data_IF_211447571829
#
_entry.id   IF_211447571829
#
_cell.length_a   1.000
_cell.length_b   1.000
_cell.length_c   1.000
_cell.angle_alpha   90.00
_cell.angle_beta   90.00
_cell.angle_gamma   90.00
#
_symmetry.space_group_name_H-M   'P 1'
#
loop_
_entity.id
_entity.type
_entity.pdbx_description
1 polymer ?
#
# COMPACT_ATOMS: atom_id res chain seq x y z
N UNK A 1 12.89 4.58 -52.61
CA UNK A 1 11.69 4.73 -52.17
C UNK A 1 10.52 3.78 -51.73
N UNK A 2 10.33 3.72 -50.38
CA UNK A 2 9.98 2.25 -49.86
C UNK A 2 8.57 2.67 -49.19
N UNK A 3 7.49 1.64 -49.74
CA UNK A 3 6.40 1.87 -49.52
C UNK A 3 6.10 1.39 -47.62
N UNK A 4 6.05 2.58 -47.18
CA UNK A 4 5.48 3.18 -46.22
C UNK A 4 4.20 2.65 -45.82
N UNK A 5 3.82 1.43 -45.34
CA UNK A 5 2.46 1.19 -44.74
C UNK A 5 2.24 -0.48 -44.05
N UNK A 6 2.41 -0.54 -42.76
CA UNK A 6 1.27 -0.31 -41.95
C UNK A 6 1.25 -0.92 -40.46
N UNK A 7 2.12 -1.36 -40.09
CA UNK A 7 2.59 -1.96 -38.86
C UNK A 7 3.40 -1.38 -37.92
N UNK A 8 3.23 -1.18 -36.87
CA UNK A 8 3.99 -0.89 -35.51
C UNK A 8 4.67 -2.27 -34.72
N UNK A 9 5.62 -1.95 -34.76
CA UNK A 9 6.60 -3.20 -34.21
C UNK A 9 6.69 -2.66 -32.54
N UNK A 10 6.03 -3.68 -31.81
CA UNK A 10 6.31 -3.63 -30.56
C UNK A 10 7.21 -4.68 -29.84
N UNK A 11 7.88 -4.76 -28.52
CA UNK A 11 8.43 -5.72 -27.98
C UNK A 11 7.89 -5.88 -27.05
N UNK A 12 7.87 -6.92 -25.82
CA UNK A 12 7.65 -7.27 -25.08
C UNK A 12 8.72 -7.95 -24.15
N UNK A 13 8.94 -7.33 -22.73
CA UNK A 13 10.28 -8.12 -22.00
C UNK A 13 10.03 -9.31 -21.65
N UNK A 14 11.25 -10.55 -21.72
CA UNK A 14 11.07 -11.75 -20.95
C UNK A 14 11.42 -11.68 -20.08
N UNK A 15 12.25 -12.92 -19.04
CA UNK A 15 12.43 -13.01 -18.08
C UNK A 15 13.41 -12.32 -17.05
N UNK A 16 14.47 -12.07 -18.48
CA UNK A 16 15.35 -11.35 -18.19
C UNK A 16 15.86 -10.26 -19.03
N UNK A 17 16.09 -9.04 -19.20
CA UNK A 17 16.28 -7.93 -19.53
C UNK A 17 17.57 -6.80 -19.45
N UNK A 18 18.17 -6.29 -20.17
CA UNK A 18 19.15 -5.48 -20.56
C UNK A 18 19.07 -3.85 -20.85
N UNK A 19 17.59 -3.33 -20.46
CA UNK A 19 16.93 -1.97 -20.25
C UNK A 19 15.94 -2.05 -19.54
N UNK A 20 15.61 -0.80 -18.85
CA UNK A 20 14.34 -0.36 -18.15
C UNK A 20 13.67 0.69 -19.50
N UNK A 21 12.56 0.95 -19.47
CA UNK A 21 12.13 2.29 -20.38
C UNK A 21 11.01 2.84 -19.48
N UNK A 22 11.06 4.00 -19.19
CA UNK A 22 10.26 4.71 -18.67
C UNK A 22 9.28 5.73 -19.96
N UNK A 23 8.18 5.65 -20.14
CA UNK A 23 6.89 6.17 -21.16
C UNK A 23 5.96 7.54 -20.02
N UNK A 24 6.16 8.42 -20.69
CA UNK A 24 5.73 9.86 -20.33
C UNK A 24 4.70 10.19 -21.22
N UNK A 25 3.82 10.63 -21.50
CA UNK A 25 2.82 11.25 -22.48
C UNK A 25 2.98 12.62 -22.51
N UNK A 26 2.54 12.97 -23.11
CA UNK A 26 2.63 14.45 -23.82
C UNK A 26 1.42 15.05 -23.05
N UNK A 27 0.56 14.27 -22.21
CA UNK A 27 -0.65 14.89 -21.51
C UNK A 27 -0.17 14.64 -19.98
N UNK A 28 1.27 14.19 -19.52
CA UNK A 28 1.27 13.72 -18.06
C UNK A 28 2.17 15.15 -17.82
N UNK A 29 1.45 14.99 -16.47
CA UNK A 29 2.51 16.33 -15.20
C UNK A 29 3.89 16.26 -15.15
N UNK A 30 4.17 14.78 -15.54
CA UNK A 30 5.78 14.73 -15.44
C UNK A 30 6.49 15.38 -17.16
N UNK A 31 5.47 15.67 -17.74
CA UNK A 31 6.21 15.87 -19.32
C UNK A 31 7.07 17.32 -19.14
N UNK A 32 8.36 17.52 -19.86
CA UNK A 32 9.24 18.65 -19.81
C UNK A 32 8.28 19.93 -20.08
N UNK A 33 7.08 19.70 -20.72
CA UNK A 33 6.66 21.35 -21.30
C UNK A 33 6.10 21.61 -20.05
N UNK A 34 5.29 20.79 -18.80
CA UNK A 34 4.66 21.01 -17.85
C UNK A 34 5.10 21.27 -16.59
N UNK A 35 6.62 20.09 -16.37
CA UNK A 35 7.48 20.02 -15.26
C UNK A 35 9.09 19.99 -16.05
N UNK A 36 9.82 20.96 -16.39
CA UNK A 36 11.31 20.87 -16.84
C UNK A 36 12.27 20.03 -15.79
N UNK A 37 11.64 19.82 -14.07
CA UNK A 37 12.82 19.06 -13.41
C UNK A 37 12.07 17.72 -13.47
N UNK A 38 11.14 17.30 -13.58
CA UNK A 38 10.68 16.35 -13.78
C UNK A 38 11.49 15.03 -13.93
N UNK A 39 12.50 14.55 -15.27
CA UNK A 39 12.92 14.23 -15.92
C UNK A 39 13.99 14.14 -14.60
N UNK A 40 14.82 15.19 -14.21
CA UNK A 40 15.59 15.42 -13.14
C UNK A 40 15.67 14.62 -12.26
N UNK A 41 14.58 15.03 -11.43
CA UNK A 41 13.86 13.72 -10.17
C UNK A 41 13.38 12.53 -10.43
N UNK A 42 13.22 12.16 -11.97
CA UNK A 42 13.50 10.76 -12.04
C UNK A 42 14.70 10.16 -12.03
N UNK A 43 15.75 11.18 -12.78
CA UNK A 43 16.87 10.64 -12.40
C UNK A 43 17.37 10.46 -11.29
N UNK A 44 17.63 11.48 -10.43
CA UNK A 44 18.09 11.34 -8.81
C UNK A 44 17.07 9.87 -8.03
N UNK A 45 16.14 9.97 -8.37
CA UNK A 45 15.33 8.51 -7.86
C UNK A 45 16.34 6.89 -8.33
N UNK A 46 16.21 6.96 -9.68
CA UNK A 46 16.98 5.76 -10.05
C UNK A 46 18.14 5.67 -9.79
N UNK A 47 18.90 6.63 -9.28
CA UNK A 47 20.51 6.61 -9.21
C UNK A 47 20.99 5.75 -8.59
N UNK A 48 20.31 5.59 -6.84
CA UNK A 48 20.92 4.33 -5.81
C UNK A 48 20.66 2.98 -6.77
N UNK A 49 20.20 2.90 -8.13
CA UNK A 49 19.93 1.58 -8.44
C UNK A 49 20.78 1.72 -9.53
N UNK A 50 21.65 2.53 -9.83
CA UNK A 50 23.17 2.59 -10.77
C UNK A 50 22.30 2.96 -12.13
N UNK A 51 21.15 3.54 -12.20
CA UNK A 51 20.61 3.91 -13.87
C UNK A 51 20.21 5.41 -13.39
N UNK A 52 21.68 6.28 -14.12
CA UNK A 52 22.00 7.47 -14.62
C UNK A 52 21.88 7.94 -15.52
N UNK A 53 21.91 7.48 -16.76
CA UNK A 53 21.84 8.12 -17.86
C UNK A 53 21.36 7.35 -18.74
N UNK A 54 20.26 8.16 -19.79
CA UNK A 54 19.12 7.67 -20.67
C UNK A 54 19.48 7.96 -22.17
N UNK A 55 18.58 7.38 -22.91
CA UNK A 55 18.01 8.14 -24.20
C UNK A 55 16.97 8.63 -24.43
N UNK A 56 16.58 9.04 -24.74
CA UNK A 56 15.02 10.01 -24.91
C UNK A 56 15.01 9.83 -26.39
N UNK A 57 13.78 9.08 -26.64
CA UNK A 57 12.83 9.24 -28.00
C UNK A 57 11.63 9.84 -27.89
N UNK A 58 10.85 9.98 -28.78
CA UNK A 58 9.55 10.41 -28.75
C UNK A 58 8.70 8.77 -28.93
N UNK A 59 7.76 8.77 -28.06
CA UNK A 59 6.79 7.63 -28.40
C UNK A 59 5.86 7.54 -29.84
N UNK A 60 5.69 8.49 -30.17
CA UNK A 60 5.07 8.36 -31.18
C UNK A 60 4.68 10.35 -31.67
N UNK A 61 3.91 10.42 -32.81
CA UNK A 61 3.74 12.02 -33.45
C UNK A 61 2.79 12.84 -32.17
N UNK A 62 2.36 12.38 -30.95
CA UNK A 62 1.86 13.18 -30.58
C UNK A 62 2.60 13.43 -28.80
N UNK A 63 3.58 13.13 -29.57
CA UNK A 63 4.87 14.08 -28.75
C UNK A 63 5.17 13.53 -26.99
N UNK A 64 4.62 12.74 -26.88
CA UNK A 64 4.58 11.36 -25.48
C UNK A 64 6.15 11.26 -25.55
N UNK A 65 7.03 10.35 -24.46
CA UNK A 65 8.43 10.51 -24.33
C UNK A 65 8.65 9.54 -24.10
N UNK A 66 9.34 8.48 -24.39
CA UNK A 66 10.00 7.33 -23.60
C UNK A 66 11.58 7.60 -23.40
N UNK A 67 11.68 7.27 -22.52
CA UNK A 67 13.34 7.21 -21.96
C UNK A 67 13.66 5.45 -21.43
N UNK A 68 14.67 5.44 -22.26
CA UNK A 68 15.95 4.13 -22.33
C UNK A 68 16.81 4.23 -21.37
N UNK A 69 17.42 3.20 -20.54
CA UNK A 69 17.73 3.11 -19.28
C UNK A 69 18.55 1.79 -19.68
N UNK A 70 19.37 1.71 -21.00
CA UNK A 70 20.36 0.16 -20.64
C UNK A 70 21.10 0.28 -20.10
N UNK A 71 21.61 -1.16 -20.11
CA UNK A 71 22.61 -1.45 -19.23
C UNK A 71 23.13 -2.71 -18.99
N UNK A 72 24.36 -3.21 -19.00
CA UNK A 72 25.19 -4.52 -19.73
C UNK A 72 24.81 -5.95 -18.88
N UNK A 73 24.75 -5.87 -17.90
CA UNK A 73 24.11 -6.88 -17.26
C UNK A 73 22.81 -7.10 -17.74
N UNK A 74 22.19 -8.35 -17.71
CA UNK A 74 20.78 -8.97 -17.78
C UNK A 74 20.58 -8.94 -16.38
N UNK A 75 19.54 -8.23 -16.22
CA UNK A 75 18.60 -7.99 -14.86
C UNK A 75 16.95 -8.77 -14.90
N UNK A 76 16.66 -9.70 -13.87
CA UNK A 76 15.64 -10.17 -13.76
C UNK A 76 13.88 -9.00 -13.71
N UNK A 77 13.23 -9.00 -15.08
CA UNK A 77 12.52 -7.79 -15.48
C UNK A 77 11.47 -7.99 -14.47
N UNK A 78 11.32 -8.70 -13.49
CA UNK A 78 9.89 -8.27 -12.36
C UNK A 78 10.54 -7.45 -11.12
N UNK A 79 11.63 -8.28 -11.13
CA UNK A 79 12.68 -7.56 -9.53
C UNK A 79 12.65 -6.37 -10.50
N UNK A 80 13.43 -6.09 -11.74
CA UNK A 80 13.43 -4.55 -11.86
C UNK A 80 12.12 -3.56 -11.95
N UNK A 81 11.58 -4.25 -12.08
CA UNK A 81 9.88 -3.01 -12.34
C UNK A 81 9.80 -2.72 -10.92
N UNK A 82 9.78 -3.72 -9.59
CA UNK A 82 9.33 -3.19 -8.76
C UNK A 82 10.42 -2.32 -8.23
N UNK A 83 11.70 -2.54 -8.44
CA UNK A 83 12.84 -1.57 -7.58
C UNK A 83 12.53 -0.04 -8.12
N UNK A 84 12.24 -0.55 -9.15
CA UNK A 84 11.99 1.00 -10.23
C UNK A 84 10.79 1.89 -9.89
N UNK A 85 9.62 1.02 -9.59
CA UNK A 85 8.35 1.57 -9.66
C UNK A 85 8.34 2.21 -8.20
N UNK A 86 8.90 1.49 -7.23
CA UNK A 86 9.02 1.76 -5.78
C UNK A 86 9.80 2.90 -5.37
N UNK A 87 11.12 3.08 -6.18
CA UNK A 87 11.66 4.38 -6.42
C UNK A 87 11.74 5.70 -6.38
N UNK A 88 10.38 5.61 -7.92
CA UNK A 88 9.44 6.61 -8.23
C UNK A 88 8.65 7.07 -7.15
N UNK A 89 7.49 5.74 -6.75
CA UNK A 89 6.71 6.27 -5.70
C UNK A 89 7.29 7.16 -4.62
N UNK A 90 8.51 6.58 -4.34
CA UNK A 90 8.98 7.10 -2.61
C UNK A 90 9.14 8.47 -2.81
N UNK A 91 9.46 9.11 -4.12
CA UNK A 91 9.52 10.35 -4.63
C UNK A 91 8.69 11.34 -4.48
N UNK A 92 7.37 10.89 -4.89
CA UNK A 92 6.30 10.94 -4.71
C UNK A 92 6.04 11.05 -6.26
N UNK A 93 6.52 10.55 -7.06
CA UNK A 93 6.68 10.48 -8.40
C UNK A 93 5.28 9.32 -8.80
N UNK A 94 3.92 9.69 -8.94
CA UNK A 94 3.18 8.27 -9.47
C UNK A 94 3.15 7.42 -10.49
N UNK A 95 3.31 6.67 -10.68
CA UNK A 95 3.25 5.51 -11.84
C UNK A 95 2.23 4.67 -11.80
N UNK A 96 1.56 5.70 -13.18
CA UNK A 96 -0.05 5.61 -13.62
C UNK A 96 0.04 5.70 -14.60
N UNK A 97 -0.95 4.70 -15.78
CA UNK A 97 -1.09 4.47 -17.20
C UNK A 97 -1.93 6.02 -17.48
N UNK A 98 -1.13 6.49 -18.68
CA UNK A 98 -1.65 7.96 -19.09
C UNK A 98 -0.16 9.28 -18.37
N UNK A 99 0.56 9.18 -17.56
CA UNK A 99 1.29 9.45 -16.68
C UNK A 99 2.19 9.54 -16.95
N UNK A 100 3.10 8.50 -15.88
CA UNK A 100 4.47 7.65 -15.96
C UNK A 100 4.19 6.05 -16.12
N UNK A 101 4.45 5.46 -16.89
CA UNK A 101 4.79 4.00 -16.86
C UNK A 101 6.17 3.30 -17.27
N UNK A 102 6.46 2.20 -16.06
CA UNK A 102 7.22 1.64 -15.79
C UNK A 102 7.36 0.45 -16.98
N UNK A 103 8.43 0.19 -17.57
CA UNK A 103 8.16 -0.86 -18.81
C UNK A 103 9.74 -1.49 -18.45
N UNK A 104 10.08 -2.99 -17.82
CA UNK A 104 9.62 -3.64 -17.46
C UNK A 104 8.10 -3.38 -16.49
N UNK A 105 6.39 -3.47 -16.52
CA UNK A 105 5.99 -3.25 -15.65
C UNK A 105 6.05 -4.37 -14.54
N UNK A 106 5.49 -3.87 -13.08
CA UNK A 106 5.56 -4.72 -11.92
C UNK A 106 4.20 -5.55 -12.12
N UNK A 107 4.57 -6.95 -12.57
CA UNK A 107 3.23 -8.31 -13.00
C UNK A 107 2.46 -8.36 -11.43
N UNK A 108 1.04 -8.57 -11.45
CA UNK A 108 0.57 -9.14 -11.06
C UNK A 108 0.61 -11.09 -11.29
N UNK A 109 1.08 -11.85 -10.10
CA UNK A 109 1.42 -12.95 -10.45
C UNK A 109 0.06 -13.29 -11.50
N UNK A 110 0.10 -14.21 -12.32
CA UNK A 110 -0.92 -14.56 -12.90
C UNK A 110 -1.04 -16.56 -12.66
N UNK A 111 -2.14 -16.85 -12.32
CA UNK A 111 -2.41 -18.07 -12.23
C UNK A 111 -1.97 -19.05 -13.52
N UNK A 112 -1.50 -20.15 -13.10
CA UNK A 112 -0.86 -21.32 -13.64
C UNK A 112 -1.25 -21.75 -15.21
N UNK A 113 -2.16 -21.06 -15.44
CA UNK A 113 -3.20 -21.18 -17.34
C UNK A 113 -3.11 -20.09 -18.46
N UNK A 114 -2.13 -19.30 -17.56
CA UNK A 114 -1.99 -17.86 -19.26
C UNK A 114 -0.74 -17.98 -18.11
N UNK A 115 0.46 -17.03 -19.21
CA UNK A 115 1.76 -16.36 -18.41
C UNK A 115 1.31 -15.25 -18.64
N UNK A 116 1.15 -14.21 -17.47
CA UNK A 116 1.36 -13.02 -17.38
C UNK A 116 2.17 -12.26 -18.49
N UNK A 117 2.14 -11.45 -19.30
CA UNK A 117 3.16 -10.92 -20.05
C UNK A 117 3.00 -9.27 -19.98
N UNK A 118 4.78 -9.39 -20.42
CA UNK A 118 4.49 -7.74 -20.03
C UNK A 118 3.90 -7.19 -20.48
N UNK A 119 3.55 -5.74 -20.26
CA UNK A 119 3.47 -4.46 -21.26
C UNK A 119 4.29 -4.39 -22.02
N UNK A 120 3.94 -4.38 -23.74
CA UNK A 120 4.30 -4.23 -24.83
C UNK A 120 4.37 -2.96 -24.82
N UNK A 121 6.10 -2.27 -25.53
CA UNK A 121 6.02 -0.76 -25.87
C UNK A 121 6.18 -1.11 -27.24
N UNK A 122 6.33 0.24 -28.15
CA UNK A 122 6.83 0.52 -29.38
C UNK A 122 8.13 0.08 -29.45
N UNK A 123 8.80 -0.31 -30.41
CA UNK A 123 10.46 -0.07 -30.65
C UNK A 123 10.57 1.45 -30.80
N UNK A 124 11.73 2.18 -30.41
CA UNK A 124 12.46 3.15 -30.99
C UNK A 124 12.86 3.31 -32.70
N UNK A 125 12.88 4.45 -33.39
CA UNK A 125 12.79 5.19 -34.44
C UNK A 125 12.08 4.63 -35.43
N UNK A 126 10.40 4.38 -35.10
CA UNK A 126 9.58 3.50 -36.25
C UNK A 126 9.13 5.24 -36.64
N UNK A 127 8.06 5.25 -37.60
CA UNK A 127 7.33 6.65 -37.93
C UNK A 127 6.63 7.22 -36.87
N UNK A 128 7.11 8.43 -36.56
CA UNK A 128 7.01 9.25 -35.29
C UNK A 128 7.84 9.17 -34.08
N UNK A 129 8.31 8.52 -34.13
CA UNK A 129 9.80 8.09 -33.21
C UNK A 129 11.24 8.47 -33.70
N UNK A 130 11.21 10.02 -32.66
CA UNK A 130 12.41 10.81 -33.31
C UNK A 130 13.39 10.40 -32.02
N UNK A 131 14.89 10.69 -32.74
CA UNK A 131 15.72 10.61 -31.09
C UNK A 131 15.48 12.32 -30.87
N UNK A 132 15.74 12.17 -29.42
CA UNK A 132 15.83 14.23 -28.75
C UNK A 132 16.93 14.30 -28.30
N UNK A 133 17.19 15.73 -28.16
CA UNK A 133 18.08 16.08 -27.58
C UNK A 133 18.03 16.23 -26.07
N UNK A 134 19.00 17.26 -25.22
CA UNK A 134 18.73 16.95 -23.76
C UNK A 134 17.86 18.36 -23.33
N UNK A 135 17.53 19.15 -24.40
CA UNK A 135 16.36 20.23 -24.26
C UNK A 135 14.83 19.46 -24.79
N UNK A 136 14.62 18.04 -24.98
CA UNK A 136 13.69 17.64 -25.53
C UNK A 136 12.89 17.46 -26.56
N UNK A 137 13.95 18.44 -28.06
CA UNK A 137 13.64 18.64 -29.50
C UNK A 137 14.32 17.33 -29.75
N UNK A 138 13.24 17.52 -31.29
CA UNK A 138 13.77 16.25 -32.28
C UNK A 138 14.95 16.48 -32.53
N UNK A 139 15.90 15.65 -32.76
CA UNK A 139 16.88 15.69 -33.83
C UNK A 139 17.25 14.43 -34.58
N UNK A 140 17.57 14.81 -35.43
CA UNK A 140 18.26 13.99 -37.04
C UNK A 140 19.04 12.66 -36.36
N UNK A 141 17.81 11.53 -36.16
CA UNK A 141 18.91 10.57 -35.66
C UNK A 141 19.22 9.30 -36.39
N UNK A 142 20.05 8.73 -36.97
CA UNK A 142 20.03 7.06 -38.24
C UNK A 142 20.03 6.49 -36.85
N UNK A 143 19.85 4.88 -37.39
CA UNK A 143 20.15 3.44 -36.37
C UNK A 143 21.80 3.96 -35.66
N UNK A 144 22.35 4.70 -36.58
CA UNK A 144 23.50 4.36 -35.96
C UNK A 144 24.18 5.52 -34.97
N UNK A 145 23.77 6.75 -34.52
CA UNK A 145 23.14 7.19 -33.85
C UNK A 145 22.74 6.89 -32.53
N UNK A 146 21.31 6.28 -32.76
CA UNK A 146 21.00 5.40 -31.27
C UNK A 146 21.49 4.68 -30.37
N UNK A 147 22.53 4.05 -31.57
CA UNK A 147 23.11 2.95 -30.98
C UNK A 147 24.54 3.39 -30.45
N UNK A 148 25.29 4.32 -30.58
CA UNK A 148 26.22 5.24 -30.03
C UNK A 148 25.64 5.75 -28.91
N UNK A 149 24.37 6.21 -28.47
CA UNK A 149 23.66 7.03 -27.71
C UNK A 149 23.29 5.42 -26.79
N UNK A 150 23.09 4.52 -26.85
CA UNK A 150 22.90 3.21 -26.18
C UNK A 150 24.41 2.98 -25.38
N UNK A 151 24.93 2.78 -26.48
CA UNK A 151 26.07 2.27 -25.93
C UNK A 151 26.95 3.19 -24.56
N UNK A 152 26.73 4.57 -24.67
CA UNK A 152 27.20 5.67 -23.88
C UNK A 152 26.47 5.35 -22.77
N UNK A 153 24.89 5.39 -23.07
CA UNK A 153 23.73 4.84 -21.50
C UNK A 153 24.30 4.14 -21.27
N UNK A 154 24.21 2.87 -21.80
CA UNK A 154 24.78 1.48 -21.24
C UNK A 154 25.69 1.71 -20.34
N UNK A 155 27.04 1.84 -20.82
CA UNK A 155 28.15 2.32 -20.11
C UNK A 155 28.83 3.29 -18.49
N UNK A 156 27.49 4.18 -18.74
CA UNK A 156 27.00 5.12 -17.54
C UNK A 156 26.23 4.20 -16.62
N UNK A 157 25.10 3.11 -16.97
CA UNK A 157 24.43 2.76 -16.12
C UNK A 157 25.11 1.45 -15.70
N UNK A 158 25.21 1.57 -14.00
CA UNK A 158 26.09 0.26 -13.44
C UNK A 158 24.98 -0.24 -12.46
N UNK A 159 24.38 -1.00 -13.30
CA UNK A 159 23.22 -1.63 -12.45
C UNK A 159 23.56 -2.86 -11.94
N UNK A 160 24.05 -2.86 -10.40
CA UNK A 160 24.77 -4.19 -9.85
C UNK A 160 23.34 -5.08 -9.37
N UNK A 161 23.08 -5.98 -9.26
CA UNK A 161 22.50 -7.02 -8.80
C UNK A 161 22.15 -7.57 -7.27
N UNK A 162 23.50 -6.57 -6.65
CA UNK A 162 23.34 -6.57 -5.19
C UNK A 162 22.47 -5.40 -5.03
N UNK A 163 22.71 -4.30 -5.48
CA UNK A 163 22.25 -2.69 -5.18
C UNK A 163 20.27 -2.89 -5.63
N UNK A 164 20.08 -4.00 -6.39
CA UNK A 164 18.91 -4.31 -6.84
C UNK A 164 18.26 -4.94 -6.06
N UNK A 165 19.21 -5.83 -5.16
CA UNK A 165 18.54 -7.09 -3.81
C UNK A 165 18.30 -5.87 -2.85
N UNK A 166 19.24 -4.91 -2.49
CA UNK A 166 19.21 -4.01 -1.49
C UNK A 166 17.87 -3.12 -1.19
N UNK A 167 17.59 -2.64 -2.52
CA UNK A 167 16.21 -1.92 -3.02
C UNK A 167 15.10 -2.73 -2.61
N UNK A 168 15.34 -3.97 -3.23
CA UNK A 168 14.13 -5.02 -2.92
C UNK A 168 13.92 -5.79 -1.96
N UNK A 169 14.81 -5.06 -0.81
CA UNK A 169 14.71 -5.78 0.53
C UNK A 169 14.14 -5.07 1.30
N UNK A 170 14.45 -3.42 0.91
CA UNK A 170 13.75 -1.94 1.84
C UNK A 170 12.36 -1.85 1.77
N UNK A 171 12.34 -2.51 -0.15
CA UNK A 171 11.28 -2.77 -0.22
C UNK A 171 10.11 -3.23 0.15
N UNK A 172 10.36 -4.65 0.12
CA UNK A 172 9.51 -5.73 1.04
C UNK A 172 9.35 -5.13 2.77
N UNK A 173 10.09 -4.16 3.16
CA UNK A 173 10.18 -4.04 4.64
C UNK A 173 9.09 -2.63 4.53
N UNK A 174 9.06 -1.93 3.30
CA UNK A 174 7.82 -0.80 3.28
C UNK A 174 6.95 -0.93 2.78
N UNK A 175 5.94 -2.14 2.61
CA UNK A 175 4.65 -1.91 2.23
C UNK A 175 4.05 -2.37 3.81
N UNK A 176 3.39 -1.15 4.29
CA UNK A 176 2.92 -0.66 5.15
C UNK A 176 3.17 -1.42 6.20
N UNK A 177 4.28 -1.72 6.69
CA UNK A 177 4.78 -2.61 7.98
C UNK A 177 3.18 -3.50 8.76
N UNK A 178 2.27 -3.86 7.39
CA UNK A 178 1.71 -4.93 7.63
C UNK A 178 1.09 -5.85 8.70
N UNK A 179 0.92 -5.51 10.02
CA UNK A 179 1.08 -6.65 11.28
C UNK A 179 0.79 -7.58 10.71
N UNK A 180 1.36 -8.86 11.19
CA UNK A 180 1.53 -10.14 10.86
C UNK A 180 0.19 -10.78 11.04
N UNK A 181 -0.66 -10.62 11.64
CA UNK A 181 -2.22 -10.85 11.67
C UNK A 181 -2.79 -9.85 10.16
N UNK A 182 -2.54 -8.65 9.80
CA UNK A 182 -3.20 -8.48 8.58
C UNK A 182 -2.19 -8.69 7.41
N UNK A 183 -1.01 -9.42 7.78
CA UNK A 183 -0.30 -10.24 6.60
C UNK A 183 -1.26 -11.50 6.46
N UNK A 184 -0.94 -12.01 7.33
CA UNK A 184 -2.44 -13.06 7.42
C UNK A 184 -3.54 -13.22 7.01
N UNK A 185 -4.09 -12.26 7.30
CA UNK A 185 -5.53 -11.78 6.89
C UNK A 185 -5.56 -11.43 5.42
N UNK A 186 -5.12 -10.33 4.89
CA UNK A 186 -4.22 -10.23 3.44
C UNK A 186 -4.11 -11.44 2.13
N UNK A 187 -3.09 -12.50 3.09
CA UNK A 187 -3.23 -14.07 2.67
C UNK A 187 -4.03 -14.58 2.45
N UNK A 188 -5.10 -14.86 3.56
CA UNK A 188 -6.40 -15.93 3.26
C UNK A 188 -7.27 -15.81 2.34
N UNK A 189 -7.21 -14.14 2.66
CA UNK A 189 -8.23 -13.36 1.27
C UNK A 189 -7.72 -13.65 -0.02
N UNK A 190 -6.40 -13.45 -0.32
CA UNK A 190 -5.59 -14.23 -1.22
C UNK A 190 -6.18 -15.41 -2.07
N UNK A 191 -5.40 -16.30 -1.01
CA UNK A 191 -5.66 -18.00 -0.83
C UNK A 191 -7.31 -18.22 -1.98
N UNK A 192 -8.16 -17.63 -0.93
CA UNK A 192 -9.87 -18.11 -1.17
C UNK A 192 -10.09 -17.36 -2.87
N UNK A 193 -9.64 -16.12 -2.50
CA UNK A 193 -9.76 -15.57 -4.12
C UNK A 193 -9.34 -16.35 -5.44
N UNK A 194 -8.26 -16.50 -5.17
CA UNK A 194 -7.18 -17.40 -6.30
C UNK A 194 -7.89 -18.71 -6.95
N UNK A 195 -8.46 -19.59 -6.15
CA UNK A 195 -9.47 -20.10 -6.05
C UNK A 195 -10.31 -20.53 -7.35
N UNK A 196 -10.76 -19.03 -7.61
CA UNK A 196 -11.73 -18.22 -8.55
C UNK A 196 -13.10 -19.35 -8.32
N UNK A 197 -13.99 -19.48 -9.35
CA UNK A 197 -15.20 -20.07 -9.61
C UNK A 197 -14.84 -21.76 -9.62
N UNK A 198 -15.04 -22.39 -8.58
CA UNK A 198 -15.23 -23.51 -8.83
C UNK A 198 -16.35 -24.49 -8.78
N UNK A 199 -17.77 -23.50 -8.39
CA UNK A 199 -18.84 -24.39 -8.26
C UNK A 199 -20.00 -23.07 -8.41
N UNK A 200 -21.44 -23.46 -8.83
CA UNK A 200 -22.89 -22.88 -8.49
C UNK A 200 -22.92 -22.68 -7.31
N UNK A 201 -23.11 -21.12 -6.91
CA UNK A 201 -23.89 -20.37 -5.63
C UNK A 201 -22.39 -19.75 -4.44
N UNK A 202 -21.09 -19.72 -5.71
CA UNK A 202 -20.15 -19.14 -5.02
C UNK A 202 -19.90 -17.52 -4.99
N UNK A 203 -21.22 -17.25 -5.90
CA UNK A 203 -21.02 -15.54 -6.47
C UNK A 203 -21.06 -14.98 -4.72
N UNK A 204 -22.09 -14.62 -4.08
CA UNK A 204 -21.51 -14.12 -2.53
C UNK A 204 -20.61 -14.18 -1.61
N UNK A 205 -20.12 -15.60 -1.37
CA UNK A 205 -19.00 -15.91 -1.06
C UNK A 205 -17.23 -14.76 -1.38
N UNK A 206 -17.34 -15.07 -2.79
CA UNK A 206 -16.42 -14.95 -3.50
C UNK A 206 -16.47 -13.63 -3.99
N UNK A 207 -17.63 -12.42 -4.46
CA UNK A 207 -17.85 -10.94 -3.74
C UNK A 207 -17.29 -10.60 -2.71
N UNK A 208 -17.77 -11.14 -1.57
CA UNK A 208 -17.96 -10.47 -0.18
C UNK A 208 -16.29 -10.70 0.23
N UNK A 209 -15.27 -11.73 -0.09
CA UNK A 209 -13.60 -11.53 0.01
C UNK A 209 -12.97 -10.56 -1.25
N UNK A 210 -13.75 -10.65 -2.39
CA UNK A 210 -13.03 -9.37 -3.38
C UNK A 210 -13.66 -8.44 -2.59
N UNK A 211 -14.48 -8.19 -2.10
CA UNK A 211 -15.18 -6.70 -1.59
C UNK A 211 -14.19 -6.38 -0.52
N UNK A 212 -14.00 -7.55 0.47
CA UNK A 212 -13.38 -6.97 1.75
C UNK A 212 -11.45 -6.42 1.32
N UNK A 213 -11.37 -7.44 0.51
CA UNK A 213 -9.59 -7.57 -0.03
C UNK A 213 -9.92 -5.59 -0.22
N UNK A 214 -10.23 -5.36 -1.72
CA UNK A 214 -10.69 -3.95 -2.26
C UNK A 214 -10.51 -2.80 -1.34
N UNK A 215 -12.11 -3.37 -0.20
CA UNK A 215 -11.92 -2.02 0.55
C UNK A 215 -10.77 -1.69 1.72
N UNK A 216 -10.35 -2.71 2.43
CA UNK A 216 -9.55 -2.85 3.43
C UNK A 216 -7.93 -2.26 2.88
N UNK A 217 -8.05 -3.39 1.75
CA UNK A 217 -6.41 -3.13 1.26
C UNK A 217 -6.12 -2.74 0.26
N UNK A 218 -7.01 -1.85 -0.69
CA UNK A 218 -6.04 -1.73 -2.30
C UNK A 218 -5.30 -0.30 -1.80
N UNK A 219 -5.54 0.80 -1.23
CA UNK A 219 -4.32 1.77 -1.41
C UNK A 219 -3.27 1.71 -0.73
N UNK A 220 -3.30 0.00 -0.29
CA UNK A 220 -1.91 -0.78 0.63
C UNK A 220 -1.43 -1.65 -0.66
N UNK A 221 -2.12 -2.43 -1.69
CA UNK A 221 -1.75 -2.87 -2.30
C UNK A 221 -1.03 -2.16 -3.81
N UNK A 222 -1.72 -1.32 -4.17
CA UNK A 222 -1.86 -0.24 -5.42
C UNK A 222 -1.57 1.17 -5.24
N UNK A 223 -1.42 1.24 -4.05
CA UNK A 223 -0.89 3.02 -3.76
C UNK A 223 -2.16 3.35 -3.77
N UNK A 224 -2.37 4.96 -3.72
CA UNK A 224 -3.35 5.63 -4.06
C UNK A 224 -4.26 5.74 -2.87
N UNK A 225 -5.77 6.71 -2.73
CA UNK A 225 -6.51 7.06 -1.68
C UNK A 225 -7.44 5.38 -1.91
N UNK A 226 -8.26 5.17 -0.50
CA UNK A 226 -8.91 3.78 -0.30
C UNK A 226 -10.14 3.98 -1.08
N UNK A 227 -10.65 2.96 -1.74
CA UNK A 227 -11.55 2.66 -2.26
C UNK A 227 -12.91 2.95 -1.80
N UNK A 228 -13.77 3.47 -2.27
CA UNK A 228 -15.18 3.64 -2.04
C UNK A 228 -16.01 4.14 -2.83
N UNK A 229 -17.77 3.39 -2.88
CA UNK A 229 -18.86 4.33 -3.87
C UNK A 229 -18.67 3.51 -4.97
N UNK A 230 -18.90 3.75 -6.19
CA UNK A 230 -18.81 3.57 -7.61
C UNK A 230 -17.47 2.90 -8.05
N UNK A 231 -16.36 3.26 -7.81
CA UNK A 231 -14.79 2.96 -7.40
C UNK A 231 -14.31 1.98 -7.19
N UNK A 232 -14.92 1.22 -6.42
CA UNK A 232 -14.78 0.43 -4.69
C UNK A 232 -15.49 -1.09 -5.76
N UNK A 233 -17.03 -0.83 -6.26
CA UNK A 233 -17.91 -1.51 -7.65
C UNK A 233 -17.17 -1.72 -8.84
N UNK A 234 -16.95 -0.99 -9.32
CA UNK A 234 -15.84 -1.60 -10.47
C UNK A 234 -14.86 -2.03 -10.13
N UNK A 235 -14.07 -2.09 -9.35
CA UNK A 235 -13.08 -2.82 -8.58
C UNK A 235 -13.46 -3.98 -8.45
N UNK A 236 -14.45 -4.15 -7.88
CA UNK A 236 -14.78 -5.83 -7.38
C UNK A 236 -15.11 -6.76 -8.72
N UNK A 237 -16.03 -5.85 -9.74
CA UNK A 237 -16.54 -6.36 -11.01
C UNK A 237 -15.15 -6.68 -11.53
N UNK A 238 -14.19 -6.11 -11.84
CA UNK A 238 -12.80 -6.11 -13.07
C UNK A 238 -12.11 -7.73 -12.33
N UNK A 239 -12.21 -7.39 -11.24
CA UNK A 239 -11.67 -8.62 -10.59
C UNK A 239 -12.27 -10.31 -10.63
N UNK A 240 -13.77 -9.95 -9.88
CA UNK A 240 -14.85 -11.04 -10.32
C UNK A 240 -14.49 -11.55 -11.83
N UNK A 241 -14.32 -11.12 -12.79
CA UNK A 241 -14.42 -11.20 -13.82
C UNK A 241 -13.28 -11.91 -14.67
N UNK A 242 -12.01 -11.54 -13.83
CA UNK A 242 -10.52 -11.79 -13.96
C UNK A 242 -10.64 -12.99 -13.75
N UNK A 243 -11.14 -13.41 -12.89
CA UNK A 243 -11.05 -14.95 -12.16
C UNK A 243 -11.39 -16.57 -12.73
N UNK A 244 -10.38 -17.31 -12.76
CA UNK A 244 -11.06 -18.55 -13.55
C UNK A 244 -11.88 -19.36 -13.30
N UNK A 245 -12.66 -19.68 -13.73
CA UNK A 245 -14.34 -20.26 -14.03
C UNK A 245 -15.11 -19.02 -13.84
N UNK A 246 -14.91 -17.81 -14.23
CA UNK A 246 -16.90 -16.96 -13.99
C UNK A 246 -17.89 -16.91 -14.66
N UNK A 247 -16.86 -17.32 -16.27
CA UNK A 247 -17.98 -18.12 -17.53
C UNK A 247 -18.66 -19.25 -17.21
N UNK A 248 -18.08 -20.17 -16.46
CA UNK A 248 -18.53 -21.95 -16.65
C UNK A 248 -19.33 -21.88 -15.19
N UNK A 249 -19.06 -21.05 -13.88
CA UNK A 249 -19.48 -21.41 -12.87
C UNK A 249 -20.45 -20.53 -12.46
N UNK A 250 -20.24 -18.95 -12.30
CA UNK A 250 -20.99 -17.91 -12.07
C UNK A 250 -22.46 -17.79 -12.70
N UNK A 251 -23.41 -17.98 -12.00
CA UNK A 251 -24.68 -17.80 -12.41
C UNK A 251 -25.15 -16.56 -12.41
N UNK A 252 -24.48 -15.67 -11.93
CA UNK A 252 -25.16 -14.29 -11.58
C UNK A 252 -24.48 -12.93 -12.33
N UNK A 253 -23.71 -13.39 -14.04
CA UNK A 253 -23.34 -12.72 -14.61
C UNK A 253 -24.06 -11.96 -15.02
N UNK A 254 -25.17 -11.44 -15.65
CA UNK A 254 -26.14 -10.79 -15.81
C UNK A 254 -26.85 -9.64 -14.77
N UNK A 255 -26.04 -9.62 -13.59
CA UNK A 255 -25.96 -9.01 -12.44
C UNK A 255 -25.38 -8.78 -11.50
N UNK A 256 -24.16 -8.94 -12.30
CA UNK A 256 -22.68 -9.16 -11.30
C UNK A 256 -22.53 -7.98 -10.71
N UNK A 257 -22.92 -6.74 -11.40
CA UNK A 257 -22.59 -5.39 -10.93
C UNK A 257 -23.86 -4.88 -10.19
N UNK A 258 -24.62 -5.46 -10.39
CA UNK A 258 -25.35 -5.07 -8.40
C UNK A 258 -25.07 -5.80 -7.52
N UNK A 259 -24.85 -7.32 -7.56
CA UNK A 259 -24.21 -7.67 -6.99
C UNK A 259 -23.02 -7.27 -6.19
N UNK A 260 -21.91 -6.44 -6.99
CA UNK A 260 -20.70 -5.96 -6.32
C UNK A 260 -21.26 -4.83 -5.37
N UNK A 261 -22.02 -4.15 -6.17
CA UNK A 261 -22.79 -2.69 -5.22
C UNK A 261 -23.42 -3.33 -4.31
N UNK A 262 -24.03 -4.12 -3.94
CA UNK A 262 -24.86 -4.62 -2.61
C UNK A 262 -23.59 -5.05 -1.90
N UNK A 263 -22.43 -5.44 -2.29
CA UNK A 263 -21.65 -5.95 -1.72
C UNK A 263 -20.33 -4.58 -1.39
N UNK A 264 -20.01 -3.89 -2.27
CA UNK A 264 -19.32 -2.83 -1.64
C UNK A 264 -20.33 -1.79 -0.63
N UNK A 265 -21.55 -1.92 -0.84
CA UNK A 265 -22.48 -0.77 0.15
C UNK A 265 -22.26 -1.61 1.80
N UNK A 266 -22.67 -2.93 1.89
CA UNK A 266 -22.38 -4.11 3.10
C UNK A 266 -20.55 -3.31 3.57
N UNK A 267 -20.23 -3.55 2.95
CA UNK A 267 -18.56 -3.48 3.68
C UNK A 267 -18.34 -2.51 4.22
N UNK A 268 -19.03 -1.07 3.51
CA UNK A 268 -18.80 -0.32 3.69
C UNK A 268 -19.47 0.71 5.22
N UNK A 269 -20.45 -0.35 5.20
CA UNK A 269 -21.54 0.23 6.78
C UNK A 269 -21.36 -0.96 7.18
N UNK A 270 -19.85 -1.75 7.39
CA UNK A 270 -19.21 -2.73 7.97
C UNK A 270 -18.66 -2.35 9.20
N UNK A 271 -17.86 -3.49 10.19
CA UNK A 271 -16.69 -3.12 11.35
C UNK A 271 -15.79 -3.23 10.67
N UNK A 272 -15.40 -3.17 9.12
CA UNK A 272 -13.94 -2.99 8.20
C UNK A 272 -13.73 -1.49 8.38
N UNK A 273 -12.49 -1.51 8.43
CA UNK A 273 -11.78 0.07 7.86
C UNK A 273 -10.64 -0.35 6.85
N UNK A 274 -10.54 0.79 6.35
CA UNK A 274 -9.09 1.34 5.54
C UNK A 274 -8.19 0.50 6.34
N UNK A 275 -7.00 -0.30 5.94
CA UNK A 275 -5.98 -0.25 6.50
C UNK A 275 -4.73 0.83 6.84
N UNK A 276 -4.64 1.18 8.15
CA UNK A 276 -4.08 2.23 8.38
C UNK A 276 -4.74 3.64 8.59
N UNK A 277 -5.96 3.61 8.14
CA UNK A 277 -7.05 4.98 8.26
C UNK A 277 -6.70 4.85 10.21
N UNK A 278 -6.64 6.22 10.32
CA UNK A 278 -6.54 6.46 11.89
C UNK A 278 -8.09 7.02 12.69
N UNK A 279 -9.06 5.76 12.66
CA UNK A 279 -10.02 5.62 13.46
C UNK A 279 -9.30 4.79 14.43
N UNK A 280 -8.67 5.51 15.06
CA UNK A 280 -7.60 4.30 16.09
C UNK A 280 -6.81 4.77 16.27
N UNK A 281 -6.34 6.00 17.01
CA UNK A 281 -4.84 6.07 17.61
C UNK A 281 -3.36 6.48 16.54
N UNK A 282 -3.13 7.53 16.15
CA UNK A 282 -2.04 8.65 15.91
C UNK A 282 -1.96 10.17 16.21
N UNK A 283 -2.16 10.16 17.13
CA UNK A 283 -1.93 11.82 17.92
C UNK A 283 -0.92 12.32 17.06
N UNK A 284 -1.31 13.72 16.08
CA UNK A 284 -0.48 14.42 15.23
C UNK A 284 -0.40 15.62 16.43
N UNK A 285 0.61 16.28 16.85
CA UNK A 285 0.57 17.38 17.30
C UNK A 285 0.10 18.48 16.54
N UNK A 286 -1.32 19.12 16.54
CA UNK A 286 -1.69 20.19 16.77
C UNK A 286 -1.69 20.67 17.75
N UNK A 287 -1.09 21.83 17.81
CA UNK A 287 -1.37 23.04 18.96
C UNK A 287 -2.21 23.64 18.42
N UNK A 288 -3.63 23.48 19.15
CA UNK A 288 -4.36 24.52 18.91
C UNK A 288 -5.75 24.43 20.48
N UNK A 289 -5.74 24.66 21.04
CA UNK A 289 -6.37 25.23 22.33
C UNK A 289 -7.93 24.75 22.95
N UNK A 290 -8.43 24.78 23.97
CA UNK A 290 -8.65 23.39 25.27
C UNK A 290 -10.75 24.12 24.84
N UNK A 291 -11.16 23.26 23.43
CA UNK A 291 -12.40 22.92 23.76
C UNK A 291 -12.69 21.67 24.78
N UNK A 292 -13.77 22.35 25.48
CA UNK A 292 -14.19 21.33 26.64
C UNK A 292 -14.86 19.94 25.92
N UNK A 293 -14.05 18.93 25.95
CA UNK A 293 -14.43 17.57 25.43
C UNK A 293 -15.32 16.99 26.52
N UNK A 294 -16.82 16.96 25.93
CA UNK A 294 -17.99 16.26 27.10
C UNK A 294 -16.86 14.64 26.88
N UNK A 295 -17.06 13.54 27.83
CA UNK A 295 -16.14 12.47 27.96
C UNK A 295 -17.11 11.43 26.64
N UNK A 296 -15.59 10.82 25.84
CA UNK A 296 -16.40 9.60 24.98
C UNK A 296 -16.81 8.90 25.63
N UNK A 297 -17.66 7.93 25.16
CA UNK A 297 -18.68 6.83 24.96
C UNK A 297 -17.72 5.97 26.26
N UNK A 298 -16.57 5.54 25.95
CA UNK A 298 -15.33 4.71 26.63
C UNK A 298 -14.95 5.00 27.45
N UNK A 299 -14.97 6.86 27.85
CA UNK A 299 -14.32 7.24 29.24
C UNK A 299 -15.81 7.25 30.25
N UNK A 300 -17.02 7.31 29.66
CA UNK A 300 -18.34 6.96 30.49
C UNK A 300 -18.67 5.96 30.78
N UNK A 301 -18.03 4.97 30.30
CA UNK A 301 -18.49 3.51 30.49
C UNK A 301 -17.31 2.88 31.66
N UNK A 302 -15.61 3.70 31.46
CA UNK A 302 -15.27 3.42 32.13
C UNK A 302 -15.47 4.27 33.68
N UNK A 303 -15.57 5.77 33.75
CA UNK A 303 -15.83 6.00 34.70
C UNK A 303 -17.15 5.10 35.60
N UNK A 304 -18.09 4.85 35.18
CA UNK A 304 -19.03 3.96 35.66
C UNK A 304 -18.14 2.71 36.16
N UNK A 305 -17.85 2.31 35.39
CA UNK A 305 -17.21 0.88 36.08
C UNK A 305 -16.35 1.48 37.30
N UNK A 306 -15.42 2.26 37.46
CA UNK A 306 -14.84 3.11 38.20
C UNK A 306 -15.59 3.10 39.94
N UNK A 307 -17.05 3.75 39.38
CA UNK A 307 -17.81 4.50 40.27
C UNK A 307 -18.78 2.98 41.13
N UNK A 308 -18.89 1.62 40.12
CA UNK A 308 -19.28 0.67 40.81
C UNK A 308 -17.76 -0.08 41.69
N UNK A 309 -16.81 -0.38 41.57
CA UNK A 309 -15.55 -0.44 42.15
C UNK A 309 -15.73 0.01 43.45
N UNK A 310 -15.55 1.65 43.60
CA UNK A 310 -15.55 2.46 44.63
C UNK A 310 -16.75 2.57 45.37
N UNK A 311 -18.29 2.22 45.34
CA UNK A 311 -19.37 1.58 45.43
C UNK A 311 -19.07 0.32 46.30
N UNK A 312 -18.59 -0.75 45.71
CA UNK A 312 -18.25 -1.91 46.45
C UNK A 312 -17.69 -1.73 47.60
N UNK A 313 -16.47 -1.30 47.70
CA UNK A 313 -15.27 -0.75 48.65
C UNK A 313 -15.97 -0.23 49.72
N UNK A 314 -16.40 1.01 49.34
CA UNK A 314 -17.31 1.06 50.29
C UNK A 314 -18.30 1.02 51.50
N UNK A 315 -18.99 0.00 50.55
CA UNK A 315 -19.91 -1.13 51.43
C UNK A 315 -19.26 -2.03 51.95
N UNK A 316 -18.21 -2.59 51.46
CA UNK A 316 -17.24 -3.54 52.22
C UNK A 316 -16.80 -2.56 53.02
N UNK A 317 -16.04 -1.60 53.46
CA UNK A 317 -15.69 -1.23 54.55
C UNK A 317 -16.64 -0.76 55.88
N UNK A 318 -17.49 -0.19 55.11
CA UNK A 318 -18.65 0.24 56.03
C UNK A 318 -19.68 -0.98 56.74
N UNK A 319 -19.37 -2.38 55.95
CA UNK A 319 -19.71 -3.90 56.57
C UNK A 319 -18.39 -3.95 57.66
N UNK A 320 -17.47 -3.47 57.44
CA UNK A 320 -15.91 -4.02 58.27
C UNK A 320 -15.60 -5.43 57.59
N UNK A 321 -15.98 -5.81 56.56
CA UNK A 321 -15.99 -7.50 55.67
C UNK A 321 -14.59 -7.17 54.34
N UNK A 322 -13.77 -6.18 54.44
CA UNK A 322 -12.99 -5.55 53.43
C UNK A 322 -11.67 -6.83 54.12
N UNK A 323 -11.55 -7.90 53.03
CA UNK A 323 -10.29 -8.55 53.11
C UNK A 323 -9.05 -8.33 53.00
N UNK A 324 -7.87 -8.74 53.91
CA UNK A 324 -6.80 -8.12 53.68
C UNK A 324 -5.73 -8.42 52.47
N UNK A 325 -6.24 -9.58 51.95
CA UNK A 325 -5.49 -10.32 50.99
C UNK A 325 -5.78 -10.19 49.30
N UNK A 326 -5.19 -9.74 48.52
CA UNK A 326 -5.60 -9.44 46.98
C UNK A 326 -6.32 -10.35 46.48
N UNK A 327 -6.25 -11.72 47.03
CA UNK A 327 -7.05 -13.10 46.51
C UNK A 327 -8.57 -12.66 47.01
N UNK A 328 -8.58 -12.60 48.33
CA UNK A 328 -9.72 -12.39 48.91
C UNK A 328 -10.63 -11.25 48.62
N UNK A 329 -9.91 -10.00 48.52
CA UNK A 329 -10.38 -9.03 47.74
C UNK A 329 -10.81 -8.95 46.09
N UNK A 330 -9.92 -9.37 45.83
CA UNK A 330 -10.83 -10.03 44.48
C UNK A 330 -11.85 -10.79 44.21
N UNK A 331 -11.91 -11.83 44.57
CA UNK A 331 -12.95 -12.81 44.78
C UNK A 331 -14.28 -11.80 45.57
N UNK A 332 -14.25 -11.37 46.47
CA UNK A 332 -15.34 -10.52 47.08
C UNK A 332 -16.14 -9.39 46.16
N UNK A 333 -14.94 -8.94 45.25
CA UNK A 333 -15.57 -7.24 44.43
C UNK A 333 -16.18 -8.44 43.18
N UNK A 334 -15.57 -9.36 42.83
CA UNK A 334 -16.14 -10.18 41.62
C UNK A 334 -17.86 -10.54 41.96
N UNK A 335 -17.88 -10.73 43.44
CA UNK A 335 -19.48 -11.25 43.97
C UNK A 335 -20.28 -9.93 44.10
N UNK A 336 -19.77 -9.01 43.39
CA UNK A 336 -20.31 -7.48 43.38
C UNK A 336 -20.63 -7.47 41.74
N UNK A 337 -20.57 -8.44 40.64
CA UNK A 337 -21.10 -8.43 39.27
C UNK A 337 -19.63 -7.56 39.17
N UNK A 338 -18.83 -7.73 39.39
CA UNK A 338 -17.63 -7.12 38.52
C UNK A 338 -16.61 -7.81 37.86
N UNK A 339 -16.88 -7.32 36.42
CA UNK A 339 -15.56 -8.61 35.59
C UNK A 339 -14.15 -8.64 35.98
N UNK A 340 -13.74 -9.89 36.00
CA UNK A 340 -11.99 -9.78 36.84
C UNK A 340 -11.35 -8.88 35.75
N UNK A 341 -11.30 -8.98 34.39
CA UNK A 341 -10.61 -8.15 33.41
C UNK A 341 -10.48 -6.63 33.56
N UNK A 342 -11.76 -5.70 34.32
CA UNK A 342 -12.06 -4.44 34.91
C UNK A 342 -11.48 -4.40 35.88
N UNK A 343 -11.40 -5.14 37.21
CA UNK A 343 -11.00 -5.21 38.27
C UNK A 343 -9.37 -5.36 37.76
N UNK A 344 -8.82 -5.86 37.02
CA UNK A 344 -7.12 -5.80 36.18
C UNK A 344 -6.95 -4.31 35.81
N UNK A 345 -7.86 -4.06 35.60
CA UNK A 345 -7.68 -2.77 34.46
C UNK A 345 -7.88 -1.28 35.54
N UNK A 346 -8.06 -1.15 36.97
CA UNK A 346 -8.73 -0.64 37.74
C UNK A 346 -7.66 -0.93 39.03
N UNK A 347 -6.74 -1.71 38.75
CA UNK A 347 -6.33 -2.10 40.36
C UNK A 347 -5.73 -1.00 41.37
N UNK A 348 -5.74 0.26 41.08
CA UNK A 348 -5.65 1.71 41.57
C UNK A 348 -6.65 1.67 42.54
N UNK A 349 -7.87 1.28 42.34
CA UNK A 349 -9.27 1.45 42.93
C UNK A 349 -9.32 0.42 44.52
N UNK A 350 -8.56 -0.48 44.55
CA UNK A 350 -9.10 -1.51 45.23
C UNK A 350 -7.80 -2.43 45.47
N UNK A 351 -6.88 -2.34 44.85
CA UNK A 351 -5.42 -3.88 45.00
C UNK A 351 -5.05 -2.61 46.55
N UNK A 352 -4.36 -3.94 47.47
CA UNK A 352 -3.72 -3.29 48.69
C UNK A 352 -2.83 -2.58 48.20
N UNK A 353 -1.76 -3.15 47.62
CA UNK A 353 -0.54 -2.36 47.31
C UNK A 353 -0.34 -1.06 46.55
N UNK A 354 -1.63 -0.87 46.40
CA UNK A 354 -1.52 0.98 45.84
C UNK A 354 -2.30 1.59 46.32
N UNK A 355 -3.14 1.01 47.57
CA UNK A 355 -3.80 2.26 49.10
C UNK A 355 -2.64 2.22 50.10
N UNK A 356 -0.97 1.56 49.75
CA UNK A 356 0.05 2.18 50.80
C UNK A 356 0.87 2.99 50.58
N UNK A 357 0.75 3.87 49.30
CA UNK A 357 1.22 5.06 49.29
C UNK A 357 0.91 6.53 49.74
N UNK A 358 1.17 6.83 50.94
CA UNK A 358 0.85 8.04 51.55
C UNK A 358 1.51 7.84 53.24
N UNK A 359 2.61 7.80 53.02
CA UNK A 359 3.15 8.36 54.38
C UNK A 359 5.04 8.71 53.99
N UNK A 360 4.65 10.38 53.76
CA UNK A 360 6.25 11.00 53.77
C UNK A 360 6.90 10.54 54.94
N UNK A 361 8.12 9.99 54.70
CA UNK A 361 9.11 10.53 55.60
C UNK A 361 9.33 11.91 56.29
N UNK A 362 9.83 11.65 57.90
CA UNK A 362 9.45 12.98 57.96
C UNK A 362 11.05 13.55 57.51
N UNK A 363 11.06 15.08 57.46
CA UNK A 363 12.38 15.59 57.20
C UNK A 363 13.54 15.38 58.02
N UNK A 364 15.01 14.85 57.32
CA UNK A 364 15.89 14.66 58.17
C UNK A 364 16.45 16.52 58.91
N UNK A 365 17.06 16.41 59.81
CA UNK A 365 17.52 18.03 60.54
C UNK A 365 19.10 18.28 59.79
N UNK A 366 19.15 19.77 59.53
CA UNK A 366 19.94 20.02 59.33
C UNK A 366 21.43 19.60 59.07
N UNK A 367 22.60 19.73 58.43
CA UNK A 367 23.59 19.24 58.78
C UNK A 367 24.63 20.73 59.02
N UNK A 368 24.96 20.43 60.29
CA UNK A 368 26.23 21.47 60.44
C UNK A 368 27.50 21.06 60.44
N UNK A 369 28.12 21.84 58.83
CA UNK A 369 29.49 21.78 59.01
C UNK A 369 30.41 20.24 58.48
#
# INVERSE_FOLDING_TARGET
MVRQGSCLFGVRFGSLTHYCLLDIDVGSAYHPQRDRLAISRILNALEPLGLVSYIACTSSDSGGIHLYFPFESAQNSWELAVAVTTLLENVGLRVTPGQLEVFPNPKLYAVESRPSLFNAHRLPLQAGSWLLNADFQPIWGDRSSFVQHWRFAQSRNDLSTVSLRQILKQVKRKPYRVSGRAEKFINDLNAEIEAGWTGSGQTNRLLGRIAMRAYVFHHVLFGGEPLSGQALVDEIVAIAQSLPGYKECCCHQHEIEERAAEWARCVENSRYFHYGSRYGKCETPQLTEPVTEQPTWNQRQSEATREKIRQAIGHLLETNALPTTTTARFQALTGFGIGGSSLYRHRDLWHPSYLVESVEPPPNPPHFI
#
